data_IF_849559698325
#
_entry.id   IF_849559698325
#
_cell.length_a   1.000
_cell.length_b   1.000
_cell.length_c   1.000
_cell.angle_alpha   90.00
_cell.angle_beta   90.00
_cell.angle_gamma   90.00
#
_symmetry.space_group_name_H-M   'P 1'
#
loop_
_entity.id
_entity.type
_entity.pdbx_description
1 polymer ?
#
# COMPACT_ATOMS: atom_id res chain seq x y z
N UNK A 1 60.98 -34.29 -67.42
CA UNK A 1 61.78 -33.24 -67.94
C UNK A 1 62.11 -32.21 -67.05
N UNK A 2 63.41 -31.79 -67.16
CA UNK A 2 63.74 -30.22 -66.93
C UNK A 2 63.18 -29.43 -66.11
N UNK A 3 64.33 -29.40 -64.65
CA UNK A 3 65.49 -28.11 -64.36
C UNK A 3 64.81 -27.05 -64.51
N UNK A 4 65.33 -26.26 -63.50
CA UNK A 4 66.83 -25.92 -62.79
C UNK A 4 66.71 -24.35 -61.91
N UNK A 5 67.62 -24.31 -61.34
CA UNK A 5 67.86 -23.28 -60.25
C UNK A 5 68.19 -21.67 -61.05
N UNK A 6 68.01 -20.99 -60.16
CA UNK A 6 69.85 -19.93 -59.84
C UNK A 6 69.06 -18.95 -58.68
N UNK A 7 70.21 -18.51 -58.18
CA UNK A 7 70.73 -17.85 -57.65
C UNK A 7 70.72 -16.55 -57.75
N UNK A 8 70.93 -15.18 -57.13
CA UNK A 8 71.65 -13.89 -57.24
C UNK A 8 72.00 -13.05 -55.82
N UNK A 9 72.87 -12.63 -55.03
CA UNK A 9 73.16 -12.09 -54.48
C UNK A 9 73.24 -10.56 -54.82
N UNK A 10 72.28 -9.53 -54.19
CA UNK A 10 72.93 -8.00 -54.62
C UNK A 10 73.87 -7.10 -53.40
N UNK A 11 74.91 -6.35 -53.72
CA UNK A 11 75.80 -5.69 -52.91
C UNK A 11 74.93 -4.34 -52.63
N UNK A 12 75.13 -3.73 -51.95
CA UNK A 12 74.72 -1.93 -52.03
C UNK A 12 75.39 -1.52 -51.82
N UNK A 13 76.00 -0.21 -53.16
CA UNK A 13 76.45 0.76 -53.77
C UNK A 13 76.02 1.68 -52.94
N UNK A 14 77.58 2.39 -52.35
CA UNK A 14 77.55 3.51 -51.58
C UNK A 14 77.98 4.67 -52.67
N UNK A 15 76.70 5.49 -53.38
CA UNK A 15 77.19 6.15 -53.88
C UNK A 15 77.36 7.80 -53.03
N UNK A 16 78.80 8.06 -53.12
CA UNK A 16 79.20 9.32 -52.58
C UNK A 16 79.11 10.34 -53.58
N UNK A 17 78.11 11.36 -53.56
CA UNK A 17 78.89 12.36 -54.59
C UNK A 17 79.02 13.71 -53.76
N UNK A 18 80.00 14.07 -53.69
CA UNK A 18 80.42 15.40 -53.02
C UNK A 18 80.33 16.46 -53.92
N UNK A 19 79.87 17.41 -53.80
CA UNK A 19 80.24 18.66 -54.07
C UNK A 19 79.92 20.00 -53.11
N UNK A 20 80.23 21.02 -53.58
CA UNK A 20 80.84 21.94 -52.21
C UNK A 20 79.99 22.90 -50.84
N UNK A 21 78.83 23.09 -51.82
CA UNK A 21 78.45 24.14 -51.04
C UNK A 21 77.11 24.31 -50.55
N UNK A 22 76.50 23.35 -50.45
CA UNK A 22 74.99 22.90 -50.30
C UNK A 22 74.70 21.93 -48.64
N UNK A 23 75.67 21.49 -48.00
CA UNK A 23 75.34 20.75 -47.03
C UNK A 23 74.24 20.87 -45.60
N UNK A 24 73.80 22.23 -45.45
CA UNK A 24 72.62 22.33 -44.77
C UNK A 24 71.20 21.67 -45.44
N UNK A 25 71.06 22.02 -46.75
CA UNK A 25 69.73 21.89 -47.54
C UNK A 25 69.84 20.41 -47.97
N UNK A 26 70.78 19.91 -48.06
CA UNK A 26 70.90 17.97 -48.45
C UNK A 26 70.93 17.12 -46.97
N UNK A 27 71.28 18.18 -46.09
CA UNK A 27 71.25 17.59 -44.20
C UNK A 27 69.74 17.42 -43.59
N UNK A 28 69.24 18.21 -44.47
CA UNK A 28 67.58 18.14 -43.53
C UNK A 28 66.67 17.75 -44.59
N UNK A 29 67.40 17.34 -45.44
CA UNK A 29 66.56 16.48 -46.65
C UNK A 29 66.56 15.18 -46.24
N UNK A 30 68.08 14.72 -46.11
CA UNK A 30 68.56 13.71 -45.60
C UNK A 30 67.86 13.15 -43.69
N UNK A 31 67.79 13.89 -43.31
CA UNK A 31 66.65 13.63 -41.71
C UNK A 31 65.78 13.65 -42.22
N UNK A 32 64.74 14.04 -43.72
CA UNK A 32 63.19 14.34 -43.30
C UNK A 32 63.19 12.50 -43.99
N UNK A 33 63.90 12.25 -45.07
CA UNK A 33 64.18 10.58 -45.33
C UNK A 33 64.55 9.45 -44.59
N UNK A 34 65.27 10.25 -43.20
CA UNK A 34 65.57 8.98 -42.89
C UNK A 34 64.38 8.85 -41.52
N UNK A 35 63.75 10.05 -41.33
CA UNK A 35 62.65 9.80 -40.74
C UNK A 35 60.96 9.33 -41.72
N UNK A 36 61.09 9.56 -42.57
CA UNK A 36 59.95 8.91 -43.88
C UNK A 36 60.37 7.63 -44.32
N UNK A 37 61.58 6.91 -43.95
CA UNK A 37 61.70 5.88 -43.81
C UNK A 37 61.83 4.74 -42.50
N UNK A 38 62.00 5.32 -41.40
CA UNK A 38 61.63 4.79 -40.36
C UNK A 38 60.43 4.91 -40.23
N UNK A 39 59.31 5.35 -40.21
CA UNK A 39 57.98 5.80 -40.64
C UNK A 39 57.48 4.92 -41.83
N UNK A 40 57.85 4.70 -42.92
CA UNK A 40 57.27 3.84 -43.50
C UNK A 40 57.68 2.36 -43.24
N UNK A 41 58.73 1.97 -42.90
CA UNK A 41 59.60 0.21 -41.89
C UNK A 41 58.64 0.38 -40.62
N UNK A 42 58.26 1.33 -39.89
CA UNK A 42 57.63 1.23 -38.73
C UNK A 42 55.73 0.52 -39.40
N UNK A 43 55.46 1.33 -40.44
CA UNK A 43 54.07 1.11 -41.01
C UNK A 43 54.02 -0.14 -41.49
N UNK A 44 55.23 -0.95 -42.42
CA UNK A 44 55.48 -1.99 -42.97
C UNK A 44 55.52 -2.93 -42.29
N UNK A 45 55.97 -2.89 -41.29
CA UNK A 45 56.12 -4.03 -39.70
C UNK A 45 54.34 -4.08 -39.23
N UNK A 46 53.71 -2.65 -39.07
CA UNK A 46 52.52 -3.02 -38.18
C UNK A 46 51.18 -3.41 -38.88
N UNK A 47 51.37 -3.64 -40.74
CA UNK A 47 50.39 -4.25 -41.58
C UNK A 47 51.38 -5.22 -42.46
N UNK A 48 52.48 -5.76 -42.51
CA UNK A 48 52.99 -6.75 -43.01
C UNK A 48 53.13 -6.39 -44.39
N UNK A 49 53.88 -7.39 -45.22
CA UNK A 49 53.86 -7.64 -46.29
C UNK A 49 52.07 -8.01 -47.11
N UNK A 50 51.47 -7.49 -46.77
CA UNK A 50 49.86 -7.82 -46.98
C UNK A 50 49.17 -6.78 -47.89
N UNK A 51 48.82 -7.46 -49.23
CA UNK A 51 48.32 -6.60 -50.12
C UNK A 51 46.87 -5.32 -49.31
N UNK A 52 47.22 -4.28 -49.72
CA UNK A 52 46.25 -3.04 -49.18
C UNK A 52 44.77 -3.77 -49.43
N UNK A 53 44.45 -3.97 -50.08
CA UNK A 53 42.77 -4.99 -50.74
C UNK A 53 42.51 -5.92 -49.83
N UNK A 54 43.67 -6.93 -49.38
CA UNK A 54 43.30 -7.47 -48.44
C UNK A 54 42.46 -7.12 -47.52
N UNK A 55 43.38 -6.23 -46.92
CA UNK A 55 43.18 -5.75 -45.28
C UNK A 55 41.94 -4.91 -45.45
N UNK A 56 41.69 -4.49 -46.22
CA UNK A 56 40.65 -3.57 -46.75
C UNK A 56 39.51 -4.05 -46.54
N UNK A 57 39.59 -5.68 -47.85
CA UNK A 57 38.29 -6.09 -47.19
C UNK A 57 38.15 -7.11 -46.42
N UNK A 58 39.20 -7.56 -45.62
CA UNK A 58 39.02 -8.29 -43.80
C UNK A 58 37.81 -6.91 -43.80
N UNK A 59 38.23 -5.37 -43.07
CA UNK A 59 38.14 -4.86 -42.50
C UNK A 59 36.15 -4.71 -42.69
N UNK A 60 36.13 -4.67 -44.46
CA UNK A 60 34.50 -4.61 -44.69
C UNK A 60 33.85 -5.68 -44.27
N UNK A 61 34.29 -6.78 -45.08
CA UNK A 61 33.73 -7.91 -44.05
C UNK A 61 33.36 -8.16 -42.80
N UNK A 62 34.14 -7.99 -41.93
CA UNK A 62 33.91 -7.60 -40.55
C UNK A 62 33.42 -6.61 -40.12
N UNK A 63 33.18 -5.34 -40.92
CA UNK A 63 32.54 -4.31 -40.67
C UNK A 63 30.82 -4.90 -41.47
N UNK A 64 30.86 -5.16 -42.07
CA UNK A 64 29.20 -6.23 -42.63
C UNK A 64 29.07 -7.31 -41.78
N UNK A 65 29.55 -7.89 -41.01
CA UNK A 65 29.37 -9.32 -39.78
C UNK A 65 29.01 -8.38 -38.57
N UNK A 66 29.53 -7.28 -38.21
CA UNK A 66 29.42 -6.67 -37.03
C UNK A 66 27.91 -5.65 -37.40
N UNK A 67 28.19 -5.00 -38.68
CA UNK A 67 26.50 -4.32 -38.96
C UNK A 67 25.45 -5.33 -39.26
N UNK A 68 25.54 -6.84 -39.37
CA UNK A 68 24.75 -7.55 -39.28
C UNK A 68 24.28 -8.29 -38.09
N UNK A 69 25.29 -8.43 -37.40
CA UNK A 69 24.91 -8.93 -36.10
C UNK A 69 24.33 -7.61 -34.99
N UNK A 70 24.51 -6.27 -35.48
CA UNK A 70 23.56 -5.36 -34.84
C UNK A 70 22.48 -5.00 -35.23
N UNK A 71 22.26 -5.04 -36.19
CA UNK A 71 21.07 -5.10 -36.98
C UNK A 71 20.03 -6.41 -36.57
N UNK A 72 20.75 -8.12 -36.53
CA UNK A 72 20.01 -8.96 -35.99
C UNK A 72 19.64 -8.89 -34.74
N UNK A 73 20.30 -8.08 -33.75
CA UNK A 73 20.17 -7.68 -32.47
C UNK A 73 18.99 -6.81 -31.79
N UNK A 74 19.11 -5.53 -32.93
CA UNK A 74 18.18 -4.50 -32.51
C UNK A 74 16.35 -5.34 -33.48
N UNK A 75 16.44 -6.18 -34.42
CA UNK A 75 15.36 -6.73 -34.88
C UNK A 75 14.93 -7.68 -33.64
N UNK A 76 15.94 -8.91 -33.14
CA UNK A 76 15.30 -9.69 -31.90
C UNK A 76 14.66 -9.05 -30.89
N UNK A 77 15.77 -7.90 -30.64
CA UNK A 77 14.83 -6.90 -29.46
C UNK A 77 13.61 -6.38 -29.49
N UNK A 78 13.26 -5.91 -31.25
CA UNK A 78 12.01 -5.41 -31.35
C UNK A 78 11.27 -6.97 -31.34
N UNK A 79 11.35 -7.78 -31.79
CA UNK A 79 10.77 -9.02 -32.18
C UNK A 79 10.39 -9.48 -30.50
N UNK A 80 11.17 -9.43 -29.63
CA UNK A 80 11.27 -10.02 -28.19
C UNK A 80 9.97 -8.73 -27.67
N UNK A 81 10.13 -7.60 -27.75
CA UNK A 81 9.05 -6.54 -27.49
C UNK A 81 7.84 -6.99 -28.22
N UNK A 82 7.79 -7.10 -29.09
CA UNK A 82 6.16 -7.28 -29.80
C UNK A 82 5.67 -8.78 -29.53
N UNK A 83 7.40 -9.93 -29.04
CA UNK A 83 6.51 -11.16 -28.83
C UNK A 83 5.40 -11.18 -27.89
N UNK A 84 5.65 -10.71 -26.66
CA UNK A 84 5.07 -10.36 -25.38
C UNK A 84 3.05 -10.03 -25.86
N UNK A 85 3.44 -9.00 -26.64
CA UNK A 85 2.09 -7.99 -27.68
C UNK A 85 1.46 -9.25 -28.22
N UNK A 86 2.33 -9.79 -29.37
CA UNK A 86 1.66 -11.03 -29.88
C UNK A 86 1.00 -11.86 -28.99
N UNK A 87 1.47 -12.36 -28.06
CA UNK A 87 1.62 -13.52 -27.00
C UNK A 87 -0.19 -12.91 -26.35
N UNK A 88 -0.23 -11.47 -25.69
CA UNK A 88 -1.38 -10.87 -25.49
C UNK A 88 -2.71 -10.99 -26.50
N UNK A 89 -2.13 -10.69 -27.46
CA UNK A 89 -3.37 -10.93 -28.60
C UNK A 89 -3.71 -12.05 -28.85
N UNK A 90 -2.61 -12.89 -29.18
CA UNK A 90 -2.86 -14.44 -29.69
C UNK A 90 -3.94 -15.60 -28.53
N UNK A 91 -3.89 -14.71 -27.61
CA UNK A 91 -4.42 -15.53 -26.38
C UNK A 91 -5.89 -15.40 -26.31
N UNK A 92 -6.30 -17.31 -26.38
CA UNK A 92 -7.51 -17.23 -26.99
C UNK A 92 -9.23 -16.92 -26.53
N UNK A 93 -8.56 -16.19 -25.20
CA UNK A 93 -10.00 -15.57 -24.37
C UNK A 93 -10.26 -14.31 -24.80
N UNK A 94 -8.80 -13.98 -25.61
CA UNK A 94 -8.75 -12.20 -25.88
C UNK A 94 -9.69 -12.28 -27.09
N UNK A 95 -8.84 -13.02 -28.14
CA UNK A 95 -9.41 -13.30 -29.52
C UNK A 95 -10.90 -13.21 -29.76
N UNK A 96 -11.41 -14.27 -28.67
CA UNK A 96 -12.60 -14.84 -28.59
C UNK A 96 -13.57 -13.62 -27.72
N UNK A 97 -13.16 -12.71 -27.25
CA UNK A 97 -14.15 -11.42 -26.59
C UNK A 97 -13.86 -10.57 -27.92
N UNK A 98 -12.74 -10.51 -28.44
CA UNK A 98 -12.90 -9.02 -29.21
C UNK A 98 -13.92 -9.50 -30.62
N UNK A 99 -13.17 -10.94 -31.18
CA UNK A 99 -14.36 -11.55 -32.52
C UNK A 99 -15.34 -12.15 -32.43
N UNK A 100 -16.24 -11.49 -30.77
CA UNK A 100 -17.46 -12.05 -31.02
C UNK A 100 -18.36 -11.09 -32.18
N UNK A 101 -19.04 -11.87 -33.07
CA UNK A 101 -20.03 -11.20 -33.74
C UNK A 101 -21.65 -10.15 -32.89
N UNK A 102 -21.54 -9.48 -33.91
CA UNK A 102 -22.98 -8.55 -32.89
C UNK A 102 -24.12 -9.18 -33.10
N UNK A 103 -23.94 -10.91 -33.58
CA UNK A 103 -25.24 -11.52 -32.99
C UNK A 103 -25.29 -11.75 -31.49
N UNK A 104 -23.82 -12.58 -31.32
CA UNK A 104 -23.51 -13.27 -30.37
C UNK A 104 -23.44 -12.75 -29.13
N UNK A 105 -23.14 -10.65 -29.04
CA UNK A 105 -22.91 -9.87 -28.69
C UNK A 105 -24.30 -9.28 -27.65
N UNK A 106 -25.32 -9.81 -28.65
CA UNK A 106 -26.72 -9.36 -28.35
C UNK A 106 -27.36 -10.75 -27.98
N UNK A 107 -27.03 -12.20 -27.95
CA UNK A 107 -27.41 -13.47 -27.49
C UNK A 107 -26.94 -12.95 -25.71
N UNK A 108 -26.06 -12.73 -25.50
CA UNK A 108 -25.19 -12.18 -24.73
C UNK A 108 -26.15 -11.61 -23.54
N UNK A 109 -26.36 -10.83 -23.97
CA UNK A 109 -27.32 -9.61 -22.92
C UNK A 109 -28.51 -10.08 -22.99
N UNK A 110 -28.90 -10.61 -24.19
CA UNK A 110 -30.40 -10.96 -23.82
C UNK A 110 -30.43 -12.07 -22.36
N UNK A 111 -29.30 -13.22 -22.63
CA UNK A 111 -28.80 -14.58 -21.54
C UNK A 111 -29.26 -13.92 -20.17
N UNK A 112 -28.08 -12.61 -19.79
CA UNK A 112 -27.82 -11.51 -18.95
C UNK A 112 -29.11 -10.91 -18.35
N UNK A 113 -29.63 -10.86 -19.21
CA UNK A 113 -30.69 -9.35 -19.00
C UNK A 113 -31.86 -9.75 -17.64
N UNK A 114 -31.82 -11.09 -16.93
CA UNK A 114 -32.41 -11.00 -16.17
C UNK A 114 -31.34 -10.85 -15.08
N UNK A 115 -29.83 -11.01 -14.91
CA UNK A 115 -29.39 -11.02 -13.91
C UNK A 115 -28.56 -9.17 -14.26
N UNK A 116 -28.94 -8.51 -14.99
CA UNK A 116 -28.56 -7.11 -15.18
C UNK A 116 -29.45 -6.45 -14.54
N UNK A 117 -31.14 -6.89 -15.05
CA UNK A 117 -32.56 -6.16 -14.34
C UNK A 117 -32.44 -6.74 -12.83
N UNK A 118 -31.88 -7.67 -12.17
CA UNK A 118 -31.71 -7.58 -10.49
C UNK A 118 -30.71 -6.80 -10.06
N UNK A 119 -29.23 -6.68 -10.79
CA UNK A 119 -28.26 -5.81 -10.83
C UNK A 119 -28.84 -4.76 -10.39
N UNK A 120 -29.90 -4.08 -11.66
CA UNK A 120 -30.46 -2.32 -11.41
C UNK A 120 -31.04 -2.23 -10.68
N UNK A 121 -32.32 -3.15 -10.06
CA UNK A 121 -33.14 -2.76 -8.86
C UNK A 121 -32.27 -3.07 -7.61
N UNK A 122 -31.59 -3.99 -7.22
CA UNK A 122 -30.37 -4.18 -6.07
C UNK A 122 -29.71 -2.81 -5.96
N UNK A 123 -29.08 -2.01 -6.96
CA UNK A 123 -28.69 -1.06 -6.86
C UNK A 123 -29.86 0.52 -7.27
N UNK A 124 -30.38 0.18 -7.36
CA UNK A 124 -31.58 1.50 -6.87
C UNK A 124 -31.63 1.48 -5.12
N UNK A 125 -32.18 -0.02 -5.07
CA UNK A 125 -32.45 0.27 -3.97
C UNK A 125 -31.43 0.40 -2.26
N UNK A 126 -30.02 -0.10 -2.77
CA UNK A 126 -28.86 0.46 -2.24
C UNK A 126 -29.02 1.99 -2.33
N UNK A 127 -28.93 2.77 -3.49
CA UNK A 127 -29.09 4.38 -3.69
C UNK A 127 -29.75 4.76 -2.54
N UNK A 128 -31.30 4.02 -2.19
CA UNK A 128 -31.83 4.49 -1.56
C UNK A 128 -32.10 4.12 -0.09
N UNK A 129 -31.05 3.10 0.27
CA UNK A 129 -30.95 2.83 1.41
C UNK A 129 -29.47 3.90 2.05
N UNK A 130 -28.76 3.98 1.10
CA UNK A 130 -27.36 5.13 1.06
C UNK A 130 -28.10 6.56 1.78
N UNK A 131 -29.03 6.97 1.04
CA UNK A 131 -29.86 8.52 1.71
C UNK A 131 -30.24 8.53 2.68
N UNK A 132 -30.91 6.92 3.54
CA UNK A 132 -31.22 7.16 4.17
C UNK A 132 -30.29 7.26 5.55
N UNK A 133 -28.85 6.35 5.22
CA UNK A 133 -28.16 6.28 6.02
C UNK A 133 -27.19 7.55 6.08
N UNK A 134 -27.33 8.85 5.00
CA UNK A 134 -27.05 10.40 4.97
C UNK A 134 -28.07 10.74 6.17
N UNK A 135 -29.19 10.44 6.48
CA UNK A 135 -30.14 10.93 7.38
C UNK A 135 -29.39 11.71 8.42
N UNK A 136 -29.92 13.16 8.42
CA UNK A 136 -29.06 13.90 10.00
C UNK A 136 -29.75 12.66 11.28
N UNK A 137 -30.80 11.96 11.33
CA UNK A 137 -31.18 11.31 12.33
C UNK A 137 -29.79 10.10 12.94
N UNK A 138 -28.70 9.95 11.91
CA UNK A 138 -27.68 8.80 12.36
C UNK A 138 -26.86 9.76 12.90
N UNK A 139 -26.98 11.18 12.52
CA UNK A 139 -25.50 12.09 12.69
C UNK A 139 -25.99 12.72 13.93
N UNK A 140 -27.21 12.57 14.52
CA UNK A 140 -27.76 12.87 16.08
C UNK A 140 -27.64 11.70 16.65
N UNK A 141 -27.65 10.82 16.57
CA UNK A 141 -27.37 9.51 17.66
C UNK A 141 -26.15 9.70 18.71
N UNK A 142 -25.19 10.13 18.35
CA UNK A 142 -24.04 10.45 19.55
C UNK A 142 -24.29 11.32 20.45
N UNK A 143 -25.33 12.40 20.04
CA UNK A 143 -25.55 13.66 20.66
C UNK A 143 -26.64 13.27 21.39
N UNK A 144 -27.48 12.08 20.75
CA UNK A 144 -28.56 11.46 21.41
C UNK A 144 -28.30 10.67 22.74
N UNK A 145 -27.26 9.91 22.54
CA UNK A 145 -26.41 8.53 23.08
C UNK A 145 -25.73 9.57 24.58
N UNK A 146 -25.27 10.80 24.72
CA UNK A 146 -24.67 11.76 25.22
C UNK A 146 -25.76 12.33 26.38
N UNK A 147 -26.85 12.52 25.97
CA UNK A 147 -27.86 13.13 26.81
C UNK A 147 -28.60 11.66 27.60
N UNK A 148 -28.73 10.59 26.82
CA UNK A 148 -29.43 9.67 27.48
C UNK A 148 -28.31 9.15 28.79
N UNK A 149 -27.31 9.39 28.48
CA UNK A 149 -25.82 9.14 29.57
C UNK A 149 -25.98 10.14 30.50
N UNK A 150 -26.38 11.21 30.59
CA UNK A 150 -26.61 12.38 31.49
C UNK A 150 -27.75 11.86 32.27
N UNK A 151 -28.64 11.74 31.61
CA UNK A 151 -30.12 11.51 32.00
C UNK A 151 -30.31 10.08 33.18
N UNK A 152 -29.00 8.77 32.86
CA UNK A 152 -29.35 7.86 33.39
C UNK A 152 -28.04 7.87 34.58
N UNK A 153 -27.09 8.47 34.26
CA UNK A 153 -26.41 9.26 35.90
C UNK A 153 -27.72 10.39 37.11
N UNK A 154 -28.03 11.23 36.38
CA UNK A 154 -28.95 11.62 37.36
C UNK A 154 -30.16 10.54 37.81
N UNK A 155 -30.48 9.90 36.72
CA UNK A 155 -31.66 8.89 37.25
C UNK A 155 -31.12 7.70 38.65
N UNK A 156 -29.89 7.32 38.10
CA UNK A 156 -28.90 6.62 39.22
C UNK A 156 -28.89 7.23 40.57
N UNK A 157 -28.59 8.64 40.55
CA UNK A 157 -28.09 9.45 41.81
C UNK A 157 -29.67 9.40 42.20
N UNK A 158 -30.93 9.98 41.43
CA UNK A 158 -32.15 10.05 42.67
C UNK A 158 -32.69 8.49 42.98
N UNK A 159 -32.29 7.77 42.48
CA UNK A 159 -32.73 6.06 42.44
C UNK A 159 -31.99 5.87 44.28
N UNK A 160 -30.69 6.58 43.94
CA UNK A 160 -29.54 6.00 45.73
C UNK A 160 -30.12 6.72 46.79
N UNK A 161 -30.47 8.63 46.34
CA UNK A 161 -30.97 8.97 47.26
C UNK A 161 -32.48 9.05 47.67
N UNK A 162 -33.13 8.39 47.17
CA UNK A 162 -34.64 8.02 47.59
C UNK A 162 -34.99 6.51 47.87
N UNK A 163 -34.08 5.33 48.12
CA UNK A 163 -33.72 4.58 48.72
C UNK A 163 -33.04 4.67 50.43
N UNK A 164 -32.12 5.82 50.21
CA UNK A 164 -31.77 6.24 52.11
C UNK A 164 -32.42 7.38 52.15
N UNK A 165 -33.42 7.98 51.59
CA UNK A 165 -34.37 8.42 52.32
C UNK A 165 -35.44 7.36 52.68
N UNK A 166 -36.03 6.87 51.79
CA UNK A 166 -36.75 5.80 52.18
C UNK A 166 -36.15 4.60 53.51
N UNK A 167 -34.95 4.42 53.89
CA UNK A 167 -34.47 3.80 54.80
C UNK A 167 -34.43 4.69 55.92
N UNK A 168 -33.99 6.08 55.90
CA UNK A 168 -34.11 6.95 56.78
C UNK A 168 -35.52 6.82 57.76
N UNK A 169 -36.83 7.38 56.48
CA UNK A 169 -38.11 7.21 57.04
C UNK A 169 -38.28 5.80 57.44
N UNK A 170 -38.19 4.55 57.06
CA UNK A 170 -38.26 3.66 58.15
C UNK A 170 -37.86 3.28 58.95
N UNK A 171 -36.67 3.94 59.47
CA UNK A 171 -36.06 3.96 61.18
C UNK A 171 -36.74 4.80 61.50
N UNK A 172 -37.18 5.71 61.38
CA UNK A 172 -38.06 6.87 61.79
C UNK A 172 -39.65 6.50 61.80
N UNK A 173 -40.20 5.73 61.46
CA UNK A 173 -41.34 5.32 61.89
C UNK A 173 -41.15 4.17 62.87
N UNK A 174 -39.48 3.41 62.45
CA UNK A 174 -39.96 1.90 63.40
C UNK A 174 -39.44 2.28 65.17
N UNK A 175 -38.85 3.57 65.13
CA UNK A 175 -38.59 4.88 66.27
C UNK A 175 -39.57 5.07 67.06
N UNK A 176 -40.26 5.46 66.32
CA UNK A 176 -42.05 6.56 66.60
C UNK A 176 -43.00 5.26 67.01
N UNK A 177 -43.10 4.53 66.03
CA UNK A 177 -44.01 3.26 67.13
C UNK A 177 -43.37 2.17 68.08
N UNK A 178 -42.02 2.31 68.69
CA UNK A 178 -41.68 2.15 70.14
C UNK A 178 -41.88 2.97 70.82
N UNK A 179 -41.60 4.39 70.54
CA UNK A 179 -41.91 5.22 71.36
C UNK A 179 -43.35 5.39 71.55
N UNK A 180 -44.13 5.27 70.67
CA UNK A 180 -45.73 5.39 71.40
C UNK A 180 -46.19 4.18 71.81
N UNK A 181 -45.47 2.54 72.04
CA UNK A 181 -45.53 1.60 72.53
C UNK A 181 -45.29 1.81 74.17
N UNK A 182 -44.09 2.47 74.08
CA UNK A 182 -43.25 2.73 75.65
C UNK A 182 -44.13 3.67 75.80
N UNK A 183 -45.07 4.80 75.68
CA UNK A 183 -46.14 5.74 76.03
C UNK A 183 -47.16 4.78 76.59
N UNK A 184 -47.78 3.98 75.60
CA UNK A 184 -48.39 3.31 75.96
C UNK A 184 -48.91 2.59 77.36
N UNK A 185 -47.41 1.68 77.13
CA UNK A 185 -46.90 0.61 78.59
C UNK A 185 -47.03 2.16 79.61
N UNK A 186 -46.34 3.19 79.84
CA UNK A 186 -46.68 3.88 80.97
C UNK A 186 -47.41 4.81 81.38
N UNK A 187 -48.28 4.70 80.19
CA UNK A 187 -50.01 5.16 80.38
C UNK A 187 -50.41 4.11 81.13
N UNK A 188 -50.18 3.01 80.86
CA UNK A 188 -51.40 1.87 81.76
C UNK A 188 -50.43 1.79 83.00
N UNK A 189 -49.01 1.71 82.95
CA UNK A 189 -48.75 1.78 84.45
C UNK A 189 -48.97 2.80 85.19
N UNK A 190 -49.06 3.89 84.90
CA UNK A 190 -49.66 5.16 85.77
C UNK A 190 -51.15 4.69 86.50
N UNK A 191 -52.01 4.15 85.58
CA UNK A 191 -53.20 4.08 85.17
C UNK A 191 -53.39 3.17 86.87
N UNK A 192 -52.84 1.89 86.34
CA UNK A 192 -52.46 0.92 87.61
C UNK A 192 -52.06 1.54 88.81
N UNK A 193 -51.12 2.33 89.22
CA UNK A 193 -51.10 3.13 90.18
C UNK A 193 -51.84 4.07 90.65
N UNK A 194 -52.35 4.52 90.02
CA UNK A 194 -53.73 5.55 90.46
C UNK A 194 -54.82 4.15 91.19
N UNK A 195 -55.06 3.74 90.42
CA UNK A 195 -56.38 2.66 90.86
C UNK A 195 -55.92 1.89 92.02
N UNK A 196 -54.63 1.49 91.97
CA UNK A 196 -54.01 1.24 93.67
C UNK A 196 -54.45 1.94 94.75
N UNK A 197 -54.31 3.08 94.14
CA UNK A 197 -54.27 4.85 95.16
C UNK A 197 -55.50 4.88 95.52
N UNK A 198 -56.28 4.43 94.86
CA UNK A 198 -57.89 4.89 95.13
C UNK A 198 -58.68 3.78 96.14
N UNK A 199 -58.11 2.36 95.70
CA UNK A 199 -58.70 1.66 97.00
C UNK A 199 -58.13 1.71 98.06
N UNK A 200 -56.98 1.86 97.85
CA UNK A 200 -55.92 2.44 99.27
C UNK A 200 -56.97 3.52 100.06
N UNK A 201 -57.59 4.12 99.52
CA UNK A 201 -58.50 5.22 100.26
C UNK A 201 -59.53 4.90 100.62
N UNK A 202 -60.31 4.65 99.72
CA UNK A 202 -61.85 3.53 100.30
C UNK A 202 -61.45 2.40 101.75
N UNK A 203 -60.33 1.94 101.14
CA UNK A 203 -60.56 1.08 102.37
C UNK A 203 -59.95 1.61 104.08
N UNK A 204 -59.50 3.08 103.32
CA UNK A 204 -59.44 3.78 104.76
C UNK A 204 -60.37 4.10 105.35
N UNK A 205 -61.19 5.31 104.33
CA UNK A 205 -62.69 5.59 104.73
C UNK A 205 -63.78 4.76 105.62
N UNK A 206 -63.83 3.16 105.08
CA UNK A 206 -64.25 2.49 105.65
C UNK A 206 -64.23 1.79 106.76
N UNK A 207 -62.78 1.79 107.10
CA UNK A 207 -62.53 2.03 108.42
C UNK A 207 -62.51 2.77 109.56
N UNK A 208 -63.08 4.18 109.40
CA UNK A 208 -62.82 5.04 109.83
C UNK A 208 -64.63 5.29 110.26
N UNK A 209 -65.61 3.94 110.03
CA UNK A 209 -66.86 4.20 110.00
C UNK A 209 -67.31 3.48 110.62
N UNK A 210 -67.00 2.39 111.30
CA UNK A 210 -67.03 1.34 111.93
C UNK A 210 -66.23 1.69 113.40
#
# INVERSE_FOLDING_TARGET
>A
MISGRICKKKKKALILFKTKDNNFLFQLDIERINHLEWRLKRLENFIGKSDKNNIINIINDLNGKITQHASNMTNANILFKKADMINRLTSSDFQRYLMRDRSTKLELILADEERIRDGTKNLSEIDALARVLDSEYFQEIPKLFNTLNKLLIIHNNIKNQHGEFTAELSTFLQDYAAFTLMMDENLQHYKTILHNSQQGSSTIEDNLIE
#
